data_IF_110149404333
#
_entry.id   IF_110149404333
#
_cell.length_a   1.000
_cell.length_b   1.000
_cell.length_c   1.000
_cell.angle_alpha   90.00
_cell.angle_beta   90.00
_cell.angle_gamma   90.00
#
_symmetry.space_group_name_H-M   'P 1'
#
loop_
_entity.id
_entity.type
_entity.pdbx_description
1 polymer ?
#
# COMPACT_ATOMS: atom_id res chain seq x y z
N UNK A 1 30.03 37.53 -57.14
CA UNK A 1 28.60 36.66 -57.33
C UNK A 1 28.54 35.31 -57.21
N UNK A 2 29.69 34.29 -57.42
CA UNK A 2 29.88 33.09 -57.10
C UNK A 2 29.53 32.68 -55.61
N UNK A 3 30.25 33.25 -54.95
CA UNK A 3 30.40 33.12 -52.99
C UNK A 3 28.95 33.26 -52.57
N UNK A 4 28.54 34.06 -53.43
CA UNK A 4 26.60 34.37 -52.62
C UNK A 4 25.97 33.40 -53.46
N UNK A 5 26.07 32.91 -54.54
CA UNK A 5 25.13 31.78 -55.01
C UNK A 5 25.18 30.61 -54.28
N UNK A 6 26.46 30.43 -54.01
CA UNK A 6 26.89 29.29 -53.03
C UNK A 6 26.36 29.12 -51.77
N UNK A 7 26.67 30.03 -50.99
CA UNK A 7 25.63 30.46 -49.63
C UNK A 7 23.96 30.19 -49.69
N UNK A 8 23.77 30.87 -50.93
CA UNK A 8 22.38 30.53 -50.97
C UNK A 8 21.53 29.23 -51.34
N UNK A 9 22.90 28.64 -52.39
CA UNK A 9 22.59 27.14 -52.72
C UNK A 9 22.69 26.09 -51.24
N UNK A 10 23.58 26.51 -50.49
CA UNK A 10 24.04 25.38 -49.04
C UNK A 10 22.75 25.79 -48.18
N UNK A 11 22.26 26.79 -47.92
CA UNK A 11 21.04 27.49 -46.96
C UNK A 11 19.99 26.44 -47.82
N UNK A 12 19.66 26.68 -48.64
CA UNK A 12 18.29 26.21 -49.45
C UNK A 12 18.48 24.60 -49.66
N UNK A 13 19.67 23.67 -49.75
CA UNK A 13 19.82 22.56 -48.98
C UNK A 13 19.65 22.13 -47.85
N UNK A 14 20.16 22.93 -46.65
CA UNK A 14 20.32 22.75 -45.52
C UNK A 14 18.68 23.17 -44.69
N UNK A 15 18.11 24.17 -45.25
CA UNK A 15 16.22 24.19 -44.96
C UNK A 15 15.67 22.91 -45.30
N UNK A 16 16.16 22.44 -46.64
CA UNK A 16 15.26 20.96 -47.07
C UNK A 16 15.60 19.95 -46.42
N UNK A 17 16.91 19.79 -46.44
CA UNK A 17 17.30 18.85 -45.53
C UNK A 17 16.64 18.85 -43.90
N UNK A 18 16.41 19.96 -43.55
CA UNK A 18 16.06 20.42 -41.63
C UNK A 18 14.07 20.14 -42.12
N UNK A 19 13.42 20.36 -43.01
CA UNK A 19 12.30 20.18 -43.09
C UNK A 19 12.24 18.59 -43.05
N UNK A 20 12.84 17.36 -44.29
CA UNK A 20 12.82 16.28 -44.25
C UNK A 20 13.04 15.54 -42.99
N UNK A 21 14.15 16.21 -41.86
CA UNK A 21 14.78 15.48 -40.68
C UNK A 21 13.58 15.73 -39.71
N UNK A 22 12.47 16.84 -39.57
CA UNK A 22 11.54 17.50 -38.84
C UNK A 22 10.59 16.64 -38.89
N UNK A 23 10.22 16.73 -40.77
CA UNK A 23 8.84 15.67 -40.95
C UNK A 23 8.96 14.38 -40.27
N UNK A 24 10.00 13.75 -41.09
CA UNK A 24 10.63 12.33 -40.43
C UNK A 24 10.46 12.29 -39.40
N UNK A 25 10.96 12.85 -38.23
CA UNK A 25 10.94 12.52 -37.08
C UNK A 25 9.54 12.52 -36.45
N UNK A 26 8.82 13.03 -36.77
CA UNK A 26 7.57 13.50 -36.33
C UNK A 26 6.58 12.51 -36.93
N UNK A 27 6.48 12.34 -37.78
CA UNK A 27 6.41 11.10 -38.47
C UNK A 27 6.57 9.49 -37.69
N UNK A 28 7.71 9.53 -37.16
CA UNK A 28 8.31 8.26 -36.64
C UNK A 28 7.50 8.24 -35.12
N UNK A 29 7.76 9.33 -34.72
CA UNK A 29 7.54 9.84 -33.45
C UNK A 29 5.95 9.60 -32.92
N UNK A 30 5.19 9.58 -34.34
CA UNK A 30 3.66 9.61 -33.93
C UNK A 30 3.31 7.52 -34.38
N UNK A 31 4.23 7.07 -35.38
CA UNK A 31 3.90 5.82 -35.65
C UNK A 31 4.19 5.14 -34.34
N UNK A 32 5.05 5.25 -33.85
CA UNK A 32 5.78 4.81 -32.04
C UNK A 32 4.38 4.88 -31.08
N UNK A 33 3.25 5.60 -31.64
CA UNK A 33 1.86 6.05 -30.72
C UNK A 33 0.90 4.84 -31.17
N UNK A 34 1.36 4.39 -32.44
CA UNK A 34 -0.16 3.77 -32.72
C UNK A 34 -0.21 2.15 -31.91
N UNK A 35 -1.17 1.96 -31.75
CA UNK A 35 -1.65 1.16 -31.14
C UNK A 35 -1.30 -0.44 -31.63
N UNK A 36 -0.87 -0.58 -33.15
CA UNK A 36 -0.09 -1.53 -33.65
C UNK A 36 1.54 -1.50 -33.71
N UNK A 37 1.83 -0.55 -33.30
CA UNK A 37 3.14 -0.44 -32.60
C UNK A 37 3.48 -1.21 -31.43
N UNK A 38 2.28 -0.78 -30.17
CA UNK A 38 2.89 -0.91 -28.93
C UNK A 38 2.42 -2.30 -29.12
N UNK A 39 1.26 -2.79 -29.59
CA UNK A 39 1.30 -4.23 -29.68
C UNK A 39 2.12 -5.29 -30.45
N UNK A 40 3.25 -4.55 -30.70
CA UNK A 40 4.08 -5.13 -31.79
C UNK A 40 5.21 -6.60 -31.00
N UNK A 41 5.13 -6.00 -29.65
CA UNK A 41 6.14 -7.06 -28.49
C UNK A 41 5.52 -7.78 -27.78
N UNK A 42 5.48 -9.07 -28.09
CA UNK A 42 5.15 -10.47 -27.39
C UNK A 42 4.94 -10.14 -26.02
N UNK A 43 5.75 -9.29 -25.19
CA UNK A 43 5.33 -8.93 -23.79
C UNK A 43 4.09 -8.19 -23.56
N UNK A 44 3.88 -7.21 -24.71
CA UNK A 44 2.53 -6.91 -24.54
C UNK A 44 1.13 -7.54 -24.52
N UNK A 45 1.38 -8.49 -24.92
CA UNK A 45 0.18 -9.45 -25.24
C UNK A 45 -0.73 -9.71 -23.95
N UNK A 46 -0.27 -9.97 -23.17
CA UNK A 46 -0.95 -9.85 -21.70
C UNK A 46 -1.72 -8.99 -20.69
N UNK A 47 -1.15 -7.58 -21.39
CA UNK A 47 -1.58 -5.81 -21.30
C UNK A 47 -2.94 -5.79 -22.38
N UNK A 48 -2.93 -6.41 -23.65
CA UNK A 48 -3.30 -6.07 -24.62
C UNK A 48 -4.33 -6.91 -24.63
N UNK A 49 -4.55 -8.46 -24.02
CA UNK A 49 -5.84 -9.06 -23.79
C UNK A 49 -6.84 -8.70 -22.57
N UNK A 50 -6.22 -7.81 -21.78
CA UNK A 50 -6.79 -7.34 -20.88
C UNK A 50 -7.55 -6.18 -21.17
N UNK A 51 -6.65 -4.99 -22.33
CA UNK A 51 -7.28 -3.96 -22.80
C UNK A 51 -8.31 -4.14 -22.90
N UNK A 52 -8.41 -5.00 -24.19
CA UNK A 52 -9.73 -5.34 -25.27
C UNK A 52 -11.02 -5.77 -24.55
N UNK A 53 -10.90 -5.99 -22.80
CA UNK A 53 -12.02 -6.27 -22.45
C UNK A 53 -12.36 -5.57 -21.86
N UNK A 54 -11.51 -3.76 -21.81
CA UNK A 54 -11.56 -2.94 -21.25
C UNK A 54 -12.96 -1.92 -21.61
N UNK A 55 -13.97 -1.22 -20.93
CA UNK A 55 -14.26 -0.09 -21.24
C UNK A 55 -13.30 0.92 -22.01
N UNK A 56 -12.19 0.79 -22.23
CA UNK A 56 -11.28 2.00 -23.21
C UNK A 56 -11.13 1.52 -25.02
N UNK A 57 -11.66 0.22 -24.81
CA UNK A 57 -11.67 -0.67 -26.13
C UNK A 57 -13.14 -0.97 -26.86
N UNK A 58 -13.59 -1.22 -25.80
CA UNK A 58 -15.13 -1.11 -26.16
C UNK A 58 -16.20 -0.73 -25.50
N UNK A 59 -16.38 0.52 -26.09
CA UNK A 59 -17.62 1.80 -25.37
C UNK A 59 -18.59 1.93 -26.30
N UNK A 60 -19.93 2.45 -25.79
CA UNK A 60 -21.01 2.98 -26.68
C UNK A 60 -20.95 4.10 -27.96
N UNK A 61 -19.40 4.61 -28.05
CA UNK A 61 -19.78 5.88 -28.92
C UNK A 61 -18.78 5.11 -29.62
N UNK A 62 -17.81 4.27 -29.75
CA UNK A 62 -17.58 3.55 -31.00
C UNK A 62 -15.64 4.33 -30.51
N UNK A 63 -15.65 4.85 -30.20
CA UNK A 63 -13.94 5.79 -30.33
C UNK A 63 -12.64 5.47 -28.77
N UNK A 64 -12.52 4.34 -29.06
CA UNK A 64 -11.66 3.88 -28.35
C UNK A 64 -10.21 4.99 -27.90
N UNK A 65 -9.69 4.46 -26.85
CA UNK A 65 -8.93 5.10 -26.15
C UNK A 65 -7.58 4.38 -26.17
N UNK A 66 -6.50 4.29 -26.97
CA UNK A 66 -5.39 3.10 -27.48
C UNK A 66 -4.10 3.40 -26.60
N UNK A 67 -3.11 2.74 -26.37
CA UNK A 67 -2.09 1.99 -25.76
C UNK A 67 -1.10 4.13 -25.25
N UNK A 68 -1.44 4.68 -26.07
CA UNK A 68 -1.21 6.02 -26.17
C UNK A 68 -1.47 7.13 -25.58
N UNK A 69 -2.97 7.10 -25.77
CA UNK A 69 -3.88 8.36 -25.23
C UNK A 69 -3.68 8.27 -23.57
N UNK A 70 -3.14 7.20 -22.89
CA UNK A 70 -3.08 6.89 -21.69
C UNK A 70 -1.18 6.71 -21.33
N UNK A 71 -0.37 5.99 -21.70
CA UNK A 71 0.62 6.24 -21.46
C UNK A 71 1.48 6.87 -22.27
N UNK A 72 1.58 7.63 -23.14
CA UNK A 72 2.27 8.81 -23.84
C UNK A 72 1.42 10.14 -23.64
N UNK A 73 2.59 11.20 -22.86
CA UNK A 73 2.02 12.25 -22.60
C UNK A 73 1.80 13.26 -24.30
N UNK A 74 0.30 13.74 -23.93
CA UNK A 74 0.24 14.66 -25.44
C UNK A 74 1.30 16.28 -25.51
N UNK A 75 1.36 17.00 -24.66
CA UNK A 75 2.33 17.82 -24.48
C UNK A 75 3.81 17.42 -25.13
N UNK A 76 4.49 18.27 -25.86
CA UNK A 76 6.13 17.65 -26.65
C UNK A 76 6.76 17.54 -25.51
N UNK A 77 6.92 18.31 -24.26
CA UNK A 77 8.07 18.55 -23.26
C UNK A 77 7.85 16.65 -22.52
N UNK A 78 6.74 16.88 -22.28
CA UNK A 78 6.48 15.13 -21.53
C UNK A 78 6.57 14.44 -22.32
N UNK A 79 6.16 14.35 -23.51
CA UNK A 79 6.16 13.10 -24.30
C UNK A 79 7.42 12.70 -25.08
N UNK A 80 8.35 13.62 -24.83
CA UNK A 80 9.68 13.55 -24.88
C UNK A 80 10.55 12.88 -24.26
N UNK A 81 10.23 12.95 -23.02
CA UNK A 81 10.97 12.19 -21.65
C UNK A 81 10.70 11.04 -21.65
N UNK A 82 8.78 10.61 -22.00
CA UNK A 82 8.07 9.58 -21.65
C UNK A 82 8.83 8.61 -22.56
N UNK A 83 9.43 8.77 -24.43
CA UNK A 83 10.10 8.51 -25.33
C UNK A 83 11.28 7.96 -24.92
N UNK A 84 11.90 8.98 -24.19
CA UNK A 84 12.96 8.70 -23.95
C UNK A 84 13.62 7.65 -22.68
N UNK A 85 12.75 7.95 -21.31
CA UNK A 85 12.60 6.40 -20.64
C UNK A 85 11.68 5.09 -21.05
N UNK A 86 11.47 5.16 -22.03
CA UNK A 86 10.98 3.78 -23.09
C UNK A 86 12.02 3.35 -23.39
N UNK A 87 12.94 3.58 -23.50
CA UNK A 87 14.66 3.19 -24.27
C UNK A 87 15.04 2.05 -23.57
N UNK A 88 14.35 2.24 -21.78
CA UNK A 88 15.14 1.29 -20.87
C UNK A 88 13.93 0.29 -20.96
N UNK A 89 12.38 -0.13 -21.98
CA UNK A 89 11.99 -1.06 -22.22
C UNK A 89 12.31 -2.21 -23.51
N UNK A 90 13.20 -1.40 -24.10
CA UNK A 90 14.18 -1.78 -25.03
C UNK A 90 14.93 -2.74 -24.46
N UNK A 91 15.63 -1.88 -23.65
CA UNK A 91 16.91 -3.19 -22.81
C UNK A 91 16.02 -4.14 -22.12
N UNK A 92 15.17 -3.97 -21.67
CA UNK A 92 14.64 -4.88 -20.76
C UNK A 92 14.42 -5.85 -21.50
N UNK A 93 13.58 -5.46 -22.83
CA UNK A 93 13.24 -6.49 -24.04
C UNK A 93 14.23 -7.62 -24.32
N UNK A 94 15.45 -6.82 -24.35
CA UNK A 94 16.34 -7.43 -25.00
C UNK A 94 17.09 -8.33 -23.92
N UNK A 95 16.51 -7.91 -22.44
CA UNK A 95 17.21 -9.28 -21.48
C UNK A 95 16.25 -10.03 -21.42
N UNK A 96 14.73 -10.18 -22.15
CA UNK A 96 14.09 -11.03 -21.68
C UNK A 96 13.31 -10.96 -20.00
N UNK A 97 13.55 -9.72 -19.43
CA UNK A 97 12.67 -9.25 -18.17
C UNK A 97 11.36 -9.82 -17.98
N UNK A 98 10.54 -9.56 -19.08
CA UNK A 98 9.13 -10.16 -18.65
C UNK A 98 8.60 -11.08 -20.36
N UNK A 99 9.53 -11.24 -20.43
CA UNK A 99 9.14 -12.24 -22.00
C UNK A 99 7.94 -13.23 -21.63
N UNK A 100 7.38 -13.67 -20.86
CA UNK A 100 6.92 -14.97 -20.40
C UNK A 100 5.64 -14.38 -19.82
N UNK A 101 4.09 -14.39 -19.47
CA UNK A 101 3.37 -14.36 -18.18
C UNK A 101 3.50 -14.45 -17.12
N UNK A 102 4.12 -15.45 -16.88
CA UNK A 102 4.87 -15.77 -15.63
C UNK A 102 5.81 -14.42 -15.05
N UNK A 103 6.73 -14.39 -15.66
CA UNK A 103 7.65 -13.10 -15.66
C UNK A 103 6.84 -11.79 -15.65
N UNK A 104 5.82 -11.62 -16.43
CA UNK A 104 5.23 -10.46 -16.54
C UNK A 104 4.08 -10.36 -14.84
N UNK A 105 3.94 -11.50 -14.24
CA UNK A 105 3.11 -11.24 -13.18
C UNK A 105 3.93 -11.18 -11.99
N UNK A 106 5.50 -11.36 -11.87
CA UNK A 106 6.25 -11.36 -11.17
C UNK A 106 6.27 -9.62 -10.78
N UNK A 107 6.71 -9.34 -11.55
CA UNK A 107 6.78 -7.61 -12.15
C UNK A 107 5.63 -6.64 -11.90
N UNK A 108 4.19 -7.15 -12.10
CA UNK A 108 3.12 -6.89 -12.44
C UNK A 108 3.05 -5.84 -11.33
N UNK A 109 3.05 -5.64 -9.53
CA UNK A 109 3.02 -4.46 -8.78
C UNK A 109 3.77 -3.69 -9.31
N UNK A 110 5.47 -4.03 -9.79
CA UNK A 110 6.08 -2.38 -9.59
C UNK A 110 5.93 -1.68 -11.14
N UNK A 111 5.16 -2.29 -11.97
CA UNK A 111 4.68 -2.35 -13.48
C UNK A 111 3.88 -1.18 -13.06
N UNK A 112 3.02 -1.63 -12.55
CA UNK A 112 1.63 -0.63 -12.17
C UNK A 112 1.77 0.20 -10.97
N UNK A 113 2.93 0.22 -10.13
CA UNK A 113 3.20 1.65 -9.64
C UNK A 113 3.70 2.24 -10.06
N UNK A 114 4.54 2.03 -11.00
CA UNK A 114 5.05 3.11 -11.99
C UNK A 114 4.74 3.58 -12.80
N UNK A 115 3.35 3.07 -13.20
CA UNK A 115 2.43 3.95 -13.75
C UNK A 115 1.39 4.83 -12.94
N UNK A 116 0.84 4.35 -11.78
CA UNK A 116 0.64 4.64 -11.27
C UNK A 116 1.39 6.05 -10.52
N UNK A 117 2.60 5.90 -10.25
CA UNK A 117 3.20 7.40 -9.78
C UNK A 117 3.48 8.38 -10.73
N UNK A 118 3.78 7.90 -11.92
CA UNK A 118 3.62 8.79 -13.33
C UNK A 118 2.15 9.34 -13.64
N UNK A 119 1.28 9.33 -13.35
CA UNK A 119 -0.28 9.38 -12.89
C UNK A 119 -0.43 10.14 -12.34
N UNK A 120 0.05 10.08 -10.66
CA UNK A 120 -0.32 10.82 -9.80
C UNK A 120 0.47 11.88 -10.08
N UNK A 121 2.22 11.86 -10.56
CA UNK A 121 2.89 13.24 -10.09
C UNK A 121 2.22 13.93 -11.53
N UNK A 122 1.59 13.82 -12.43
CA UNK A 122 1.12 14.53 -13.60
C UNK A 122 0.07 14.89 -13.24
N UNK A 123 -0.97 14.87 -12.12
CA UNK A 123 -2.29 15.20 -12.06
C UNK A 123 -3.17 14.07 -13.00
N UNK A 124 -2.77 13.09 -12.92
CA UNK A 124 -3.72 12.13 -14.41
C UNK A 124 -3.90 13.06 -16.12
N UNK A 125 -2.92 13.81 -16.06
CA UNK A 125 -2.93 14.66 -17.03
C UNK A 125 -3.92 13.87 -18.02
N UNK A 126 -3.08 12.50 -18.32
CA UNK A 126 -3.52 11.56 -19.77
C UNK A 126 -5.09 11.00 -19.67
N UNK A 127 -5.73 11.47 -17.99
CA UNK A 127 -7.14 10.74 -17.68
C UNK A 127 -8.15 12.42 -18.05
N UNK A 128 -7.32 13.25 -17.90
CA UNK A 128 -7.66 14.41 -18.14
C UNK A 128 -8.04 15.40 -19.85
N UNK A 129 -7.33 14.56 -20.58
CA UNK A 129 -7.67 14.57 -22.10
C UNK A 129 -8.73 14.21 -22.38
N UNK A 130 -9.42 13.41 -21.79
CA UNK A 130 -10.82 13.14 -22.21
C UNK A 130 -12.25 13.06 -20.69
N UNK A 131 -11.44 13.07 -19.73
CA UNK A 131 -12.37 12.99 -18.42
C UNK A 131 -12.48 14.15 -18.29
N UNK A 132 -13.03 15.55 -18.09
CA UNK A 132 -13.02 16.49 -17.92
C UNK A 132 -14.39 17.13 -16.48
N UNK A 133 -14.25 17.76 -15.63
CA UNK A 133 -14.75 18.40 -14.94
C UNK A 133 -16.62 19.05 -15.81
N UNK A 134 -16.26 19.42 -17.31
CA UNK A 134 -17.41 20.04 -17.96
C UNK A 134 -18.33 19.00 -18.39
N UNK A 135 -17.05 17.33 -18.78
CA UNK A 135 -18.25 16.58 -19.44
C UNK A 135 -18.59 15.38 -18.41
N UNK A 136 -18.15 15.72 -17.42
CA UNK A 136 -18.24 14.50 -16.43
C UNK A 136 -19.54 14.96 -15.55
N UNK A 137 -21.24 13.85 -16.17
CA UNK A 137 -22.43 14.03 -15.22
C UNK A 137 -22.29 13.52 -14.26
N UNK A 138 -21.63 14.31 -13.02
CA UNK A 138 -21.42 13.84 -11.52
C UNK A 138 -22.52 13.54 -11.00
N UNK A 139 -24.02 14.24 -11.67
CA UNK A 139 -25.30 14.08 -10.90
C UNK A 139 -25.83 12.91 -11.29
N UNK A 140 -24.80 12.20 -12.34
CA UNK A 140 -25.76 10.95 -12.77
C UNK A 140 -24.71 9.61 -12.01
N UNK A 141 -23.55 10.12 -11.33
CA UNK A 141 -22.85 8.55 -10.95
C UNK A 141 -23.40 8.77 -9.54
N UNK A 142 -23.20 7.39 -8.63
CA UNK A 142 -23.58 7.13 -7.24
C UNK A 142 -22.94 8.24 -6.62
N UNK A 143 -24.12 8.16 -5.22
CA UNK A 143 -24.14 9.02 -4.12
C UNK A 143 -22.33 8.99 -3.84
N UNK A 144 -21.40 7.77 -3.38
CA UNK A 144 -20.58 7.93 -2.79
C UNK A 144 -19.91 8.43 -4.52
N UNK A 145 -19.89 8.05 -5.45
CA UNK A 145 -18.53 8.51 -6.83
C UNK A 145 -19.14 10.05 -6.36
N UNK A 146 -20.63 10.64 -6.66
CA UNK A 146 -20.19 12.20 -6.16
C UNK A 146 -19.46 12.57 -5.15
N UNK A 147 -19.73 12.03 -4.14
CA UNK A 147 -18.86 12.59 -2.93
C UNK A 147 -17.74 12.67 -3.00
N UNK A 148 -17.13 11.66 -3.87
CA UNK A 148 -15.76 11.56 -4.05
C UNK A 148 -15.29 12.16 -5.31
N UNK A 149 -15.92 12.53 -6.40
CA UNK A 149 -15.92 13.49 -7.21
C UNK A 149 -15.21 15.08 -6.73
N UNK A 150 -16.45 15.31 -6.57
CA UNK A 150 -16.37 16.72 -5.58
C UNK A 150 -15.18 16.71 -4.26
N UNK A 151 -14.68 15.77 -3.83
CA UNK A 151 -13.34 16.15 -2.94
C UNK A 151 -11.86 16.05 -3.75
N UNK A 152 -12.59 15.36 -4.88
CA UNK A 152 -10.97 15.74 -6.22
C UNK A 152 -11.29 16.95 -6.54
N UNK A 153 -12.21 17.87 -6.88
CA UNK A 153 -12.25 19.13 -7.35
C UNK A 153 -11.17 20.07 -5.85
N UNK A 154 -10.96 19.58 -5.15
CA UNK A 154 -10.40 20.39 -3.89
C UNK A 154 -8.93 20.24 -4.28
N UNK A 155 -8.52 19.39 -5.48
CA UNK A 155 -6.82 19.55 -5.50
C UNK A 155 -6.30 18.47 -4.53
N UNK A 156 -6.69 17.65 -3.69
CA UNK A 156 -5.88 16.68 -3.03
C UNK A 156 -5.72 15.20 -3.54
N UNK A 157 -6.31 15.25 -4.58
CA UNK A 157 -6.37 13.49 -5.04
C UNK A 157 -6.18 13.93 -6.75
N UNK A 158 -5.63 12.93 -7.58
CA UNK A 158 -5.97 12.63 -9.08
C UNK A 158 -6.73 10.99 -9.23
N UNK A 159 -6.87 11.31 -10.32
CA UNK A 159 -7.79 10.23 -10.79
C UNK A 159 -7.38 8.80 -10.70
N UNK A 160 -5.96 8.72 -10.57
CA UNK A 160 -5.43 7.32 -10.67
C UNK A 160 -5.70 7.08 -9.01
N UNK A 161 -5.68 8.08 -8.14
CA UNK A 161 -5.71 7.28 -6.84
C UNK A 161 -6.95 7.01 -6.51
N UNK A 162 -8.32 6.49 -7.19
CA UNK A 162 -9.04 6.12 -6.55
C UNK A 162 -9.15 4.96 -8.47
N UNK A 163 -9.25 5.52 -9.47
CA UNK A 163 -9.18 4.68 -10.51
C UNK A 163 -7.69 3.94 -10.96
N UNK A 164 -7.55 2.51 -10.16
CA UNK A 164 -6.65 1.50 -10.25
C UNK A 164 -7.34 0.70 -11.30
N UNK A 165 -6.29 0.00 -12.18
CA UNK A 165 -6.84 -0.96 -12.85
C UNK A 165 -8.19 -1.03 -13.66
N UNK A 166 -7.79 0.53 -14.30
CA UNK A 166 -8.97 0.72 -15.24
C UNK A 166 -9.01 -0.19 -16.36
N UNK A 167 -8.16 -0.56 -17.47
CA UNK A 167 -7.72 -0.73 -18.45
C UNK A 167 -6.81 -2.44 -18.22
N UNK A 168 -6.50 -2.56 -17.40
CA UNK A 168 -5.32 -3.89 -16.87
C UNK A 168 -6.19 -4.02 -15.38
N UNK A 169 -5.79 -5.83 -15.01
CA UNK A 169 -6.34 -6.11 -13.77
C UNK A 169 -4.75 -5.57 -12.74
N UNK A 170 -5.30 -5.17 -11.94
CA UNK A 170 -5.00 -5.10 -10.47
C UNK A 170 -3.71 -6.29 -10.12
N UNK A 171 -2.73 -6.08 -9.85
CA UNK A 171 -1.81 -7.31 -8.78
C UNK A 171 -2.79 -7.80 -8.41
N UNK A 172 -2.54 -9.37 -7.63
CA UNK A 172 -3.33 -10.07 -7.22
C UNK A 172 -2.80 -9.82 -5.80
N UNK A 173 -3.55 -9.37 -5.01
CA UNK A 173 -3.37 -8.54 -3.68
C UNK A 173 -3.35 -9.54 -2.61
N UNK A 174 -4.41 -10.42 -2.53
CA UNK A 174 -4.37 -12.03 -1.74
C UNK A 174 -2.67 -12.68 -1.32
N UNK A 175 -2.20 -12.30 -2.83
CA UNK A 175 -0.78 -13.26 -2.88
C UNK A 175 0.09 -12.57 -2.46
N UNK A 176 0.30 -11.21 -2.95
CA UNK A 176 1.22 -10.51 -2.46
C UNK A 176 1.09 -10.10 -0.90
N UNK A 177 -0.06 -9.82 -0.12
CA UNK A 177 -0.10 -9.81 1.33
C UNK A 177 0.65 -11.45 2.17
N UNK A 178 0.54 -12.25 1.16
CA UNK A 178 0.80 -13.72 1.94
C UNK A 178 2.33 -14.06 1.86
N UNK A 179 2.59 -13.62 0.36
CA UNK A 179 4.33 -13.42 0.61
C UNK A 179 5.04 -12.69 1.11
N UNK A 180 5.00 -11.27 1.15
CA UNK A 180 5.12 -10.73 2.12
C UNK A 180 5.60 -11.24 3.45
N UNK A 181 4.15 -11.70 4.23
CA UNK A 181 4.06 -12.11 5.59
C UNK A 181 5.10 -13.21 5.65
N UNK A 182 5.24 -14.50 4.57
CA UNK A 182 5.71 -15.45 4.19
C UNK A 182 7.73 -14.98 4.61
N UNK A 183 7.89 -14.30 3.82
CA UNK A 183 9.22 -13.15 4.33
C UNK A 183 9.11 -12.91 5.07
N UNK A 184 8.53 -12.05 5.86
CA UNK A 184 8.70 -11.72 7.21
C UNK A 184 8.90 -12.53 8.09
N UNK A 185 8.07 -13.53 8.28
CA UNK A 185 8.11 -14.57 9.27
C UNK A 185 9.24 -15.29 9.10
N UNK A 186 9.80 -15.64 8.16
CA UNK A 186 11.26 -16.21 7.74
C UNK A 186 12.16 -15.37 8.29
N UNK A 187 12.21 -14.46 8.06
CA UNK A 187 13.44 -13.49 8.67
C UNK A 187 13.28 -13.46 10.03
N UNK A 188 12.26 -13.07 10.88
CA UNK A 188 11.54 -13.25 12.23
C UNK A 188 11.96 -13.88 12.72
N UNK A 189 11.73 -15.31 12.20
CA UNK A 189 11.86 -16.93 13.08
C UNK A 189 13.45 -17.08 12.99
N UNK A 190 14.35 -16.66 12.17
CA UNK A 190 15.52 -16.93 11.47
C UNK A 190 16.62 -15.92 12.73
N UNK A 191 16.05 -14.88 12.89
CA UNK A 191 16.96 -13.96 13.69
C UNK A 191 16.74 -14.48 15.24
N UNK A 192 18.16 -14.18 15.98
CA UNK A 192 18.48 -14.28 17.47
C UNK A 192 17.12 -13.37 17.74
N UNK A 193 16.97 -13.84 19.28
CA UNK A 193 16.04 -12.80 19.93
C UNK A 193 17.23 -12.26 21.04
N UNK A 194 16.99 -11.32 21.37
CA UNK A 194 17.67 -10.18 22.55
C UNK A 194 17.12 -9.91 23.90
N UNK A 195 17.10 -9.54 24.34
CA UNK A 195 16.26 -9.17 26.28
C UNK A 195 14.52 -8.47 25.80
N UNK A 196 13.90 -8.21 24.30
CA UNK A 196 13.34 -7.76 23.43
C UNK A 196 12.80 -8.76 22.82
N UNK A 197 11.53 -8.95 22.67
CA UNK A 197 10.62 -9.52 21.26
C UNK A 197 9.20 -8.99 21.37
N UNK A 198 8.75 -9.26 20.12
CA UNK A 198 7.28 -8.48 19.67
C UNK A 198 6.66 -10.00 19.13
N UNK A 199 5.05 -10.32 19.55
CA UNK A 199 4.72 -11.28 19.00
C UNK A 199 4.85 -11.19 17.61
N UNK A 200 4.72 -12.01 16.58
CA UNK A 200 4.29 -12.33 15.40
C UNK A 200 2.66 -12.35 14.88
N UNK A 201 2.25 -11.73 13.85
CA UNK A 201 1.46 -11.39 13.42
C UNK A 201 -0.03 -11.94 13.50
N UNK A 202 -0.17 -13.57 14.01
CA UNK A 202 -0.63 -14.07 14.59
C UNK A 202 -0.71 -14.37 16.47
N UNK A 203 -2.05 -14.71 16.81
CA UNK A 203 -1.87 -14.31 17.94
C UNK A 203 -1.46 -15.63 18.51
N UNK A 204 -1.21 -15.82 20.13
CA UNK A 204 -0.06 -16.57 20.76
C UNK A 204 -0.57 -16.93 21.93
N UNK A 205 -1.14 -18.18 22.11
CA UNK A 205 -1.27 -18.77 23.48
C UNK A 205 0.00 -18.09 24.91
N UNK A 206 0.09 -17.76 25.60
CA UNK A 206 1.14 -17.68 26.79
C UNK A 206 0.00 -18.80 27.76
N UNK A 207 1.39 -19.61 28.52
CA UNK A 207 0.93 -20.54 29.14
C UNK A 207 1.98 -20.63 30.51
N UNK A 208 1.88 -21.48 31.51
CA UNK A 208 2.09 -21.32 33.13
C UNK A 208 3.36 -22.25 32.90
N UNK A 209 3.43 -23.37 31.91
CA UNK A 209 4.26 -24.36 31.62
C UNK A 209 4.77 -24.17 29.96
N UNK A 210 6.05 -24.64 29.68
CA UNK A 210 6.41 -24.82 28.03
C UNK A 210 5.04 -25.89 28.11
N UNK A 211 4.33 -25.56 26.78
CA UNK A 211 3.19 -26.25 25.96
C UNK A 211 1.71 -26.97 26.62
N UNK A 212 2.23 -26.21 27.98
CA UNK A 212 1.10 -26.99 28.60
C UNK A 212 -0.64 -26.63 28.64
N UNK A 213 -1.93 -27.14 28.65
CA UNK A 213 -3.11 -26.90 28.86
C UNK A 213 -3.46 -25.78 29.76
N UNK A 214 -2.61 -24.60 30.46
CA UNK A 214 -2.56 -23.83 31.40
C UNK A 214 -2.46 -22.19 30.87
N UNK A 215 -3.37 -22.01 30.26
CA UNK A 215 -3.33 -20.88 29.44
C UNK A 215 -3.06 -19.93 30.49
N UNK A 216 -2.67 -18.80 29.94
CA UNK A 216 -2.58 -17.23 31.21
C UNK A 216 -3.34 -16.82 30.35
N UNK A 217 -2.89 -16.22 28.69
CA UNK A 217 -3.16 -15.24 27.82
C UNK A 217 -3.14 -15.61 26.77
N UNK A 218 -4.04 -14.74 25.69
CA UNK A 218 -3.83 -14.97 24.32
C UNK A 218 -3.25 -13.80 23.95
N UNK A 219 -2.49 -13.30 23.43
CA UNK A 219 -1.05 -12.18 23.10
C UNK A 219 -1.92 -11.88 22.19
N UNK A 220 -1.28 -10.75 21.31
CA UNK A 220 -2.09 -10.00 20.11
C UNK A 220 -0.78 -9.93 19.05
N UNK A 221 -1.07 -10.15 17.97
CA UNK A 221 0.65 -9.36 17.05
C UNK A 221 0.60 -7.98 17.17
N UNK A 222 1.79 -7.69 17.35
CA UNK A 222 2.94 -6.57 17.72
C UNK A 222 2.79 -6.41 19.34
N UNK A 223 2.37 -7.31 20.36
CA UNK A 223 2.81 -7.30 21.40
C UNK A 223 4.23 -6.88 21.75
N UNK A 224 4.59 -5.97 22.49
CA UNK A 224 6.12 -6.05 23.14
C UNK A 224 6.45 -6.68 24.11
N UNK A 225 7.30 -7.36 24.51
CA UNK A 225 7.92 -8.43 25.57
C UNK A 225 9.36 -8.37 26.13
N UNK A 226 9.31 -8.46 27.46
CA UNK A 226 10.68 -9.10 27.91
C UNK A 226 11.15 -9.99 27.49
N UNK A 227 12.12 -10.29 27.04
CA UNK A 227 12.62 -11.78 27.15
C UNK A 227 12.91 -12.47 28.10
N UNK A 228 12.64 -13.46 29.49
CA UNK A 228 13.30 -13.76 30.86
C UNK A 228 14.13 -14.61 30.61
N UNK A 229 13.55 -15.90 29.76
CA UNK A 229 14.42 -16.95 28.78
C UNK A 229 14.05 -18.14 28.21
N UNK A 230 15.54 -18.57 27.56
CA UNK A 230 14.87 -19.17 26.57
C UNK A 230 15.20 -21.15 26.86
N UNK A 231 14.24 -21.76 26.81
CA UNK A 231 14.56 -22.98 27.04
C UNK A 231 14.22 -24.26 25.71
N UNK A 232 15.16 -24.30 24.51
CA UNK A 232 14.56 -25.11 23.49
C UNK A 232 13.63 -24.17 22.78
N UNK A 233 12.36 -24.67 21.94
CA UNK A 233 11.56 -23.87 21.40
C UNK A 233 10.33 -22.96 21.80
N UNK A 234 10.81 -23.09 23.37
CA UNK A 234 9.88 -21.86 24.34
C UNK A 234 10.55 -21.15 24.75
N UNK A 235 9.86 -19.80 24.87
CA UNK A 235 10.15 -18.65 25.61
C UNK A 235 9.80 -18.03 26.77
N UNK A 236 10.39 -18.18 27.85
CA UNK A 236 9.42 -17.04 28.82
C UNK A 236 9.66 -15.82 28.28
N UNK A 237 8.61 -15.23 28.66
CA UNK A 237 8.26 -13.68 28.38
C UNK A 237 7.44 -13.06 29.30
N UNK A 238 7.87 -11.48 29.11
CA UNK A 238 7.30 -11.05 30.39
C UNK A 238 6.12 -10.03 29.31
N UNK A 239 4.87 -9.36 29.62
CA UNK A 239 4.25 -8.51 29.10
C UNK A 239 3.56 -7.69 29.93
N UNK A 240 4.16 -6.54 29.73
CA UNK A 240 3.55 -5.60 30.41
C UNK A 240 2.59 -4.51 29.90
N UNK A 241 1.80 -3.72 30.83
CA UNK A 241 0.61 -2.95 30.32
C UNK A 241 -0.51 -2.66 31.04
N UNK A 242 -1.71 -1.96 31.07
CA UNK A 242 -2.36 -1.83 31.30
C UNK A 242 -3.41 -2.46 31.50
N UNK A 243 -4.32 -2.65 32.37
CA UNK A 243 -5.50 -3.42 32.44
C UNK A 243 -6.91 -2.32 33.47
N UNK A 244 -8.17 -2.63 33.34
CA UNK A 244 -9.05 -2.03 33.89
C UNK A 244 -8.91 -2.39 35.32
N UNK A 245 -9.46 -2.40 36.13
CA UNK A 245 -9.60 -2.70 37.86
C UNK A 245 -10.64 -3.88 37.51
N UNK A 246 -10.53 -5.31 37.63
CA UNK A 246 -10.95 -6.59 37.57
C UNK A 246 -11.01 -6.90 36.27
N UNK A 247 -10.41 -6.17 35.35
CA UNK A 247 -10.57 -6.25 33.38
C UNK A 247 -9.60 -7.52 32.83
N UNK A 248 -10.22 -8.14 32.14
CA UNK A 248 -9.41 -9.49 31.37
C UNK A 248 -8.94 -9.16 29.99
N UNK A 249 -8.61 -7.97 29.97
CA UNK A 249 -7.53 -7.43 28.90
C UNK A 249 -6.40 -6.71 29.30
N UNK A 250 -5.46 -6.71 28.49
CA UNK A 250 -4.03 -5.94 28.82
C UNK A 250 -4.20 -5.01 27.63
N UNK A 251 -4.04 -3.51 27.88
CA UNK A 251 -3.75 -2.36 26.63
C UNK A 251 -2.54 -2.05 26.94
N UNK A 252 -2.09 -1.21 25.87
CA UNK A 252 -0.47 -0.65 25.69
C UNK A 252 -0.62 0.68 26.66
N UNK A 253 -1.89 1.19 26.87
CA UNK A 253 -1.97 2.52 27.44
C UNK A 253 -3.40 2.57 28.11
N UNK A 254 -3.43 3.65 29.31
CA UNK A 254 -4.93 3.62 29.86
C UNK A 254 -5.22 4.50 28.88
N UNK A 255 -4.92 5.68 28.01
CA UNK A 255 -5.75 6.42 26.86
C UNK A 255 -5.66 5.99 26.17
N UNK A 256 -5.04 4.65 25.55
CA UNK A 256 -5.30 3.57 24.48
C UNK A 256 -5.97 2.61 24.40
N UNK A 257 -7.28 2.64 23.92
CA UNK A 257 -7.71 1.16 24.06
C UNK A 257 -7.33 -0.12 22.95
N UNK A 258 -5.98 0.58 22.72
CA UNK A 258 -5.15 -0.60 21.86
C UNK A 258 -4.83 -2.02 22.77
N UNK A 259 -5.13 -3.23 22.11
CA UNK A 259 -5.54 -4.32 23.33
C UNK A 259 -3.85 -4.88 22.90
N UNK A 260 -3.11 -5.53 23.65
CA UNK A 260 -1.84 -6.21 23.93
C UNK A 260 -2.18 -7.76 23.97
N UNK A 261 -3.43 -8.11 25.37
CA UNK A 261 -3.60 -9.35 25.40
C UNK A 261 -4.98 -9.22 26.17
N UNK A 262 -5.87 -10.45 26.08
CA UNK A 262 -6.54 -10.82 26.51
C UNK A 262 -6.33 -12.49 27.39
N UNK A 263 -6.35 -11.32 28.79
CA UNK A 263 -6.49 -12.91 30.06
C UNK A 263 -7.31 -14.37 30.21
N UNK A 264 -6.82 -14.93 30.82
CA UNK A 264 -7.96 -16.26 31.08
C UNK A 264 -7.68 -15.53 32.69
N UNK A 265 -9.09 -16.40 33.17
CA UNK A 265 -9.17 -16.41 34.79
C UNK A 265 -7.70 -16.73 35.55
N UNK A 266 -7.14 -17.76 34.99
CA UNK A 266 -6.00 -18.24 35.72
C UNK A 266 -5.11 -16.91 35.75
N UNK A 267 -5.08 -16.27 34.74
CA UNK A 267 -4.19 -15.33 34.15
C UNK A 267 -4.55 -13.91 34.90
N UNK A 268 -5.34 -14.06 35.63
CA UNK A 268 -5.57 -12.66 36.14
C UNK A 268 -5.94 -12.86 37.25
N UNK A 269 -5.48 -14.08 38.08
CA UNK A 269 -5.40 -14.58 39.23
C UNK A 269 -3.39 -13.93 39.49
N UNK A 270 -2.95 -14.22 38.28
CA UNK A 270 -1.27 -14.43 38.44
C UNK A 270 -0.61 -13.20 37.97
N UNK A 271 -1.40 -12.02 37.82
CA UNK A 271 -1.01 -10.31 38.12
C UNK A 271 0.15 -10.06 38.45
N UNK A 272 0.94 -9.42 38.49
CA UNK A 272 2.12 -8.87 39.17
C UNK A 272 1.45 -6.94 39.40
N UNK A 273 0.95 -6.74 40.17
CA UNK A 273 0.48 -5.25 40.16
C UNK A 273 1.79 -4.82 40.27
N UNK A 274 1.84 -3.40 39.40
CA UNK A 274 3.36 -2.63 39.77
C UNK A 274 3.07 -1.12 40.36
N UNK A 275 1.82 -0.73 39.23
CA UNK A 275 0.94 0.47 39.80
C UNK A 275 -0.43 0.87 39.36
N UNK A 276 -1.07 1.76 40.11
CA UNK A 276 -2.77 1.72 40.29
C UNK A 276 -2.95 3.25 39.69
N UNK A 277 -3.72 3.82 38.88
CA UNK A 277 -3.55 5.52 38.61
C UNK A 277 -5.20 5.21 38.50
N UNK A 278 -6.37 6.32 39.76
CA UNK A 278 -7.15 6.29 39.28
C UNK A 278 -7.53 8.11 38.34
N UNK A 279 -8.81 7.31 37.26
CA UNK A 279 -9.47 8.22 36.51
C UNK A 279 -10.82 8.72 37.55
N UNK A 280 -10.73 10.18 38.04
CA UNK A 280 -11.79 10.52 38.75
C UNK A 280 -13.00 11.08 37.33
N UNK A 281 -12.96 10.91 36.83
CA UNK A 281 -14.13 11.46 35.79
C UNK A 281 -14.67 10.35 35.85
N UNK A 282 -14.20 9.14 35.40
CA UNK A 282 -15.25 8.05 35.37
C UNK A 282 -14.80 7.04 36.84
N UNK A 283 -14.59 7.33 37.84
CA UNK A 283 -14.84 6.56 38.82
C UNK A 283 -13.93 5.17 38.35
N UNK A 284 -12.94 5.37 37.44
CA UNK A 284 -12.09 3.76 36.62
C UNK A 284 -10.70 3.76 37.46
N UNK A 285 -10.26 2.67 38.03
CA UNK A 285 -8.93 2.49 38.39
C UNK A 285 -8.43 1.41 37.48
N UNK A 286 -7.22 1.92 36.87
CA UNK A 286 -6.21 1.60 36.15
C UNK A 286 -5.23 0.61 36.71
N UNK A 287 -4.87 0.14 36.78
CA UNK A 287 -3.37 -0.92 36.88
C UNK A 287 -2.97 -1.48 36.13
N UNK A 288 -1.34 -0.96 36.33
CA UNK A 288 -0.18 -1.65 35.15
C UNK A 288 -0.07 -2.53 36.19
N UNK A 289 -0.04 -3.68 35.26
CA UNK A 289 0.44 -5.23 35.47
C UNK A 289 1.54 -5.75 34.45
N UNK A 290 2.12 -6.55 35.16
CA UNK A 290 3.16 -7.48 34.58
C UNK A 290 2.47 -8.89 34.59
N UNK A 291 2.39 -9.92 33.36
CA UNK A 291 2.33 -11.15 33.15
C UNK A 291 3.03 -11.77 32.90
N UNK A 292 3.71 -12.83 33.33
CA UNK A 292 5.09 -13.69 32.65
C UNK A 292 4.47 -15.21 32.23
N UNK A 293 4.78 -16.05 31.36
CA UNK A 293 4.87 -17.09 30.92
C UNK A 293 5.49 -17.38 29.54
N UNK A 294 5.20 -18.60 29.24
CA UNK A 294 5.83 -19.16 27.90
C UNK A 294 5.24 -19.34 26.98
N UNK A 295 5.70 -18.77 25.86
CA UNK A 295 5.40 -18.83 23.97
C UNK A 295 6.18 -19.43 23.28
N UNK A 296 5.70 -20.41 22.27
CA UNK A 296 6.60 -20.59 21.24
C UNK A 296 7.68 -19.91 20.86
N UNK A 297 9.22 -20.23 20.58
CA UNK A 297 9.79 -19.05 19.51
C UNK A 297 9.62 -18.81 18.34
N UNK A 298 8.73 -19.81 17.86
CA UNK A 298 8.35 -19.70 16.32
C UNK A 298 7.12 -18.68 16.27
N UNK A 299 6.54 -17.93 17.38
CA UNK A 299 5.61 -16.62 17.53
C UNK A 299 6.43 -15.78 17.79
N UNK A 300 7.59 -15.47 17.93
CA UNK A 300 8.45 -14.59 18.50
C UNK A 300 9.21 -13.62 17.02
N UNK A 301 9.00 -12.20 17.34
CA UNK A 301 9.99 -11.28 16.36
C UNK A 301 11.17 -10.70 17.00
N UNK A 302 12.32 -10.31 16.59
CA UNK A 302 13.57 -9.87 17.99
C UNK A 302 13.09 -8.08 17.32
N UNK A 303 12.52 -7.69 16.79
CA UNK A 303 12.44 -6.43 16.57
C UNK A 303 10.74 -6.06 16.82
N UNK A 304 10.36 -4.71 17.09
CA UNK A 304 9.33 -4.15 16.85
C UNK A 304 9.07 -3.50 16.07
N UNK A 305 10.73 -2.37 15.55
CA UNK A 305 10.34 -1.92 14.31
C UNK A 305 10.61 -2.64 13.21
N UNK A 306 10.94 -3.53 12.89
CA UNK A 306 10.54 -4.67 11.59
C UNK A 306 9.26 -5.10 11.54
N UNK A 307 8.72 -5.31 12.81
CA UNK A 307 7.06 -5.65 12.46
C UNK A 307 6.38 -4.77 12.16
N UNK A 308 6.55 -3.55 12.53
CA UNK A 308 5.74 -2.05 12.20
C UNK A 308 6.03 -2.03 11.08
N UNK A 309 7.08 -2.06 10.44
CA UNK A 309 7.58 -1.96 9.13
C UNK A 309 6.78 -2.89 7.94
N UNK A 310 6.92 -4.10 8.55
CA UNK A 310 5.59 -5.03 7.58
C UNK A 310 4.68 -4.88 7.67
N UNK A 311 3.82 -4.27 8.65
CA UNK A 311 2.57 -3.47 9.15
C UNK A 311 2.04 -1.88 8.20
N UNK A 312 3.17 -1.66 8.15
CA UNK A 312 3.35 -0.10 7.60
C UNK A 312 3.12 -0.58 5.73
N UNK A 313 4.04 -1.20 5.38
CA UNK A 313 3.98 -1.98 3.77
C UNK A 313 2.59 -2.26 3.88
N UNK A 314 1.89 -3.21 4.93
CA UNK A 314 0.48 -3.59 4.23
C UNK A 314 -0.60 -2.05 3.85
N UNK A 315 -0.28 -1.22 4.66
CA UNK A 315 -1.11 -0.15 5.25
C UNK A 315 -0.90 0.42 3.95
N UNK A 316 0.32 0.57 3.53
CA UNK A 316 0.61 1.55 2.27
C UNK A 316 0.30 0.73 0.68
N UNK A 317 0.38 -0.34 0.84
CA UNK A 317 0.13 -1.37 -0.33
C UNK A 317 -1.21 -1.49 -0.30
N UNK A 318 -2.35 -1.78 0.74
CA UNK A 318 -4.19 -2.21 0.59
C UNK A 318 -4.41 -0.19 0.57
N UNK A 319 -4.24 0.29 1.51
CA UNK A 319 -4.96 1.40 1.72
C UNK A 319 -4.49 2.95 1.18
N UNK A 320 -3.19 2.82 0.13
CA UNK A 320 -2.87 3.38 -0.83
C UNK A 320 -3.91 3.12 -2.27
N UNK A 321 -4.89 1.75 -2.71
CA UNK A 321 -5.76 1.57 -3.78
C UNK A 321 -6.86 2.40 -3.94
N UNK A 322 -7.58 3.35 -2.57
CA UNK A 322 -8.61 3.93 -3.54
C UNK A 322 -8.61 5.58 -3.20
N UNK A 323 -7.22 5.98 -1.95
CA UNK A 323 -6.96 7.15 -1.72
C UNK A 323 -5.22 7.65 -1.35
N UNK A 324 -4.75 8.74 -1.36
CA UNK A 324 -3.54 9.07 -0.47
C UNK A 324 -4.17 9.00 0.53
N UNK A 325 -2.79 7.90 1.02
CA UNK A 325 -3.07 7.61 3.05
C UNK A 325 -3.21 8.87 3.62
N UNK A 326 -3.78 8.97 4.82
CA UNK A 326 -3.44 9.89 5.66
C UNK A 326 -2.52 10.12 7.01
N UNK A 327 -2.21 10.80 7.36
CA UNK A 327 -1.19 10.52 8.55
C UNK A 327 -1.48 9.67 9.50
N UNK A 328 -1.08 9.15 10.57
CA UNK A 328 -2.05 8.69 11.64
C UNK A 328 -2.35 9.78 13.07
N UNK A 329 -1.56 10.70 12.91
CA UNK A 329 -2.09 11.66 13.78
C UNK A 329 -3.09 12.51 13.49
N UNK A 330 -4.00 12.59 12.13
CA UNK A 330 -5.03 13.06 11.49
C UNK A 330 -5.97 12.93 12.14
N UNK A 331 -6.50 11.97 13.06
CA UNK A 331 -7.78 11.75 14.00
C UNK A 331 -7.16 11.61 15.76
N UNK A 332 -8.07 11.65 16.53
CA UNK A 332 -8.63 11.10 17.31
C UNK A 332 -8.31 9.62 17.27
N UNK A 333 -8.52 8.48 18.16
CA UNK A 333 -9.07 7.11 18.40
C UNK A 333 -10.19 6.50 17.92
N UNK A 334 -11.39 7.60 18.00
CA UNK A 334 -12.59 6.90 17.94
C UNK A 334 -12.98 7.17 16.22
N UNK A 335 -12.33 8.69 15.86
CA UNK A 335 -12.46 9.01 14.52
C UNK A 335 -12.03 7.94 13.66
N UNK A 336 -10.48 7.00 14.06
CA UNK A 336 -9.94 6.07 13.59
C UNK A 336 -10.54 4.94 13.05
N UNK A 337 -11.51 4.38 14.42
CA UNK A 337 -12.54 3.30 14.16
C UNK A 337 -13.23 3.60 13.78
N UNK A 338 -14.29 4.51 13.62
CA UNK A 338 -15.13 5.24 13.16
C UNK A 338 -14.79 4.60 11.06
N UNK A 339 -13.59 5.43 11.10
CA UNK A 339 -13.28 5.54 9.85
C UNK A 339 -12.66 4.39 8.93
N UNK A 340 -11.97 3.27 9.59
CA UNK A 340 -11.98 2.05 9.44
C UNK A 340 -12.42 0.96 9.36
N UNK A 341 -13.95 1.24 9.98
CA UNK A 341 -14.86 0.12 10.17
C UNK A 341 -15.65 0.50 8.84
N UNK A 342 -15.90 1.78 8.02
CA UNK A 342 -16.26 2.25 7.17
C UNK A 342 -15.88 2.24 5.75
N UNK A 343 -14.46 2.25 5.92
CA UNK A 343 -13.27 1.45 4.64
C UNK A 343 -13.10 -0.27 4.80
N UNK A 344 -13.32 -0.91 5.80
CA UNK A 344 -13.24 -2.48 5.45
C UNK A 344 -14.43 -3.05 4.54
N UNK A 345 -15.03 -2.49 3.72
CA UNK A 345 -15.53 -3.16 2.54
C UNK A 345 -14.79 -2.85 1.48
N UNK A 346 -14.24 -1.55 1.36
CA UNK A 346 -13.14 -1.84 0.28
C UNK A 346 -11.92 -2.20 0.27
N UNK A 347 -11.21 -2.47 1.68
CA UNK A 347 -10.07 -3.38 1.28
C UNK A 347 -9.96 -4.89 1.29
N UNK A 348 -8.80 -5.17 0.53
CA UNK A 348 -8.19 -6.71 0.16
C UNK A 348 -7.70 -7.23 1.43
N UNK A 349 -7.50 -6.77 2.49
CA UNK A 349 -7.48 -7.09 3.66
C UNK A 349 -8.19 -8.37 4.06
N UNK A 350 -7.55 -9.27 4.82
CA UNK A 350 -8.24 -10.58 5.32
C UNK A 350 -8.39 -9.75 7.10
N UNK A 351 -9.60 -10.07 7.64
CA UNK A 351 -10.09 -9.97 9.56
C UNK A 351 -8.54 -9.48 9.49
N UNK A 352 -7.95 -10.62 10.12
CA UNK A 352 -6.38 -10.42 10.84
C UNK A 352 -5.83 -9.27 10.67
N UNK A 353 -5.53 -9.10 9.30
CA UNK A 353 -4.31 -8.18 8.80
C UNK A 353 -5.22 -6.79 8.68
N UNK A 354 -6.29 -6.88 8.46
CA UNK A 354 -6.74 -5.25 8.89
C UNK A 354 -6.87 -4.89 10.45
N UNK A 355 -6.82 -5.67 11.55
CA UNK A 355 -6.80 -5.92 13.13
C UNK A 355 -5.70 -5.49 13.18
N UNK A 356 -4.48 -6.06 12.15
CA UNK A 356 -2.70 -5.44 12.47
C UNK A 356 -3.07 -3.85 11.99
N UNK A 357 -3.28 -3.60 10.79
CA UNK A 357 -3.28 -2.15 10.37
C UNK A 357 -4.24 -1.02 11.03
N UNK A 358 -5.30 -1.63 11.81
CA UNK A 358 -6.03 -1.06 12.51
C UNK A 358 -5.03 -0.73 14.11
N UNK A 359 -4.45 -1.87 14.51
CA UNK A 359 -3.60 -1.08 15.82
C UNK A 359 -2.39 -0.77 15.61
N UNK A 360 -1.92 -0.52 14.36
CA UNK A 360 -1.35 0.35 14.51
C UNK A 360 -1.44 1.44 14.07
N UNK A 361 -2.44 2.05 13.03
CA UNK A 361 -3.13 3.18 13.20
C UNK A 361 -3.49 3.46 14.54
N UNK A 362 -4.13 3.10 15.35
CA UNK A 362 -4.40 3.94 16.47
C UNK A 362 -3.26 3.96 17.52
N UNK A 363 -2.48 2.80 17.28
CA UNK A 363 -0.97 3.61 18.63
C UNK A 363 -0.24 4.76 17.47
N UNK A 364 -0.48 5.39 16.41
CA UNK A 364 -0.32 6.72 15.93
C UNK A 364 -1.50 7.79 15.78
N UNK A 365 -2.62 7.32 16.71
CA UNK A 365 -4.05 8.32 16.86
C UNK A 365 -3.52 9.32 17.95
N UNK A 366 -4.09 10.46 17.55
CA UNK A 366 -4.03 11.46 19.07
C UNK A 366 -5.16 11.16 19.90
N UNK A 367 -4.60 10.95 21.10
CA UNK A 367 -5.52 10.68 22.32
C UNK A 367 -7.10 11.42 22.55
N UNK A 368 -8.05 10.29 22.60
CA UNK A 368 -9.61 10.78 22.91
C UNK A 368 -9.56 12.22 23.56
N UNK A 369 -8.44 12.53 24.65
CA UNK A 369 -8.24 13.26 25.69
C UNK A 369 -8.15 15.32 24.52
N UNK A 370 -7.93 15.04 23.46
CA UNK A 370 -7.18 15.46 22.47
C UNK A 370 -7.96 16.04 21.35
N UNK A 371 -9.21 15.98 21.64
CA UNK A 371 -10.71 16.33 20.65
C UNK A 371 -10.63 17.70 20.97
N UNK A 372 -10.21 19.11 20.61
CA UNK A 372 -10.40 19.84 20.34
C UNK A 372 -11.42 19.89 18.79
#
# INVERSE_FOLDING_TARGET
MMKRAFSWLTLGVGIFAGIILWGGFNTFMEYTNSYEFCTSCHEMNVVQGEYEQSAHAHNPSGVPAICSDCHVPRPWGAKLVRKIEATKELYHWALGTIDTPEKFEVYRLQLAQNVWSTMEQSDSRECRNCHTNETMLTEKQTSLAQKMHKKLLSGEQTCINCHKGVAHKLPNMAKLYAEMEAEYLAEAQSAQLGDQAVVLPHEVAMTVTPGGDDPLATLYGGTPLAVVKQEGDWVQVSSEGWDREEGSQIFIDFNRAVKLAKMSFDGMDQVEKIESKLEPEYELTWNRIKLTGWVPRTALGPNEERYWEYVTDLYELDCNLCHKTYPRDKWIMFDWRNNLKEMRRYTKLSQEQLQLVSNWVLRGARNDSEAD
#
